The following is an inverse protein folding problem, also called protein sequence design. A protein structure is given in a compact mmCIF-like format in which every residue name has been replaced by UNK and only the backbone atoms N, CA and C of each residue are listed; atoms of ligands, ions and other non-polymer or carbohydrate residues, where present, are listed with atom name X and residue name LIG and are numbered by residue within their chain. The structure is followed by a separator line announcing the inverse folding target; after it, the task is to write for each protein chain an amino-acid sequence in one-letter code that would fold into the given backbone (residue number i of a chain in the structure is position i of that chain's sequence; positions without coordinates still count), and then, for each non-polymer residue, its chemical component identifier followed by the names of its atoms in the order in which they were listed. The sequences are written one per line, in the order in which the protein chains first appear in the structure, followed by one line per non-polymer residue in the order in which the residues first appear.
data_IF_135028906463
#
_entry.id   IF_135028906463
#
_cell.length_a   1.000
_cell.length_b   1.000
_cell.length_c   1.000
_cell.angle_alpha   90.00
_cell.angle_beta   90.00
_cell.angle_gamma   90.00
#
_symmetry.space_group_name_H-M   'P 1'
#
loop_
_entity.id
_entity.type
_entity.pdbx_description
1 polymer ?
#
# COMPACT_ATOMS: atom_id res chain seq x y z
N UNK A 1 -63.45 -19.94 1.28
CA UNK A 1 -63.23 -18.76 1.23
C UNK A 1 -62.03 -17.99 2.66
N UNK A 2 -62.79 -18.46 3.37
CA UNK A 2 -62.76 -18.02 4.99
C UNK A 2 -60.92 -18.59 5.26
N UNK A 3 -60.57 -19.53 5.10
CA UNK A 3 -58.70 -19.33 4.72
C UNK A 3 -58.14 -18.72 3.69
N UNK A 4 -58.40 -18.09 3.18
CA UNK A 4 -57.81 -17.28 2.01
C UNK A 4 -58.07 -15.58 2.03
N UNK A 5 -59.47 -15.51 3.02
CA UNK A 5 -59.54 -14.28 3.71
C UNK A 5 -58.37 -14.20 5.12
N UNK A 6 -58.32 -15.19 5.67
CA UNK A 6 -57.58 -14.94 7.19
C UNK A 6 -56.06 -15.27 6.89
N UNK A 7 -55.32 -15.50 5.17
CA UNK A 7 -54.20 -15.15 5.11
C UNK A 7 -53.95 -14.04 4.35
N UNK A 8 -54.83 -13.43 3.61
CA UNK A 8 -54.69 -12.01 3.67
C UNK A 8 -54.87 -11.40 4.59
N UNK A 9 -55.75 -11.33 5.15
CA UNK A 9 -55.69 -10.41 6.56
C UNK A 9 -54.67 -10.43 7.74
N UNK A 10 -54.16 -11.78 7.91
CA UNK A 10 -52.68 -11.86 8.51
C UNK A 10 -51.37 -11.57 7.36
N UNK A 11 -50.96 -11.44 6.54
CA UNK A 11 -50.36 -10.60 6.09
C UNK A 11 -50.48 -9.13 5.76
N UNK A 12 -52.00 -8.62 5.36
CA UNK A 12 -51.73 -7.33 6.02
C UNK A 12 -51.44 -6.57 7.29
N UNK A 13 -51.80 -7.84 8.04
CA UNK A 13 -51.23 -7.21 9.91
C UNK A 13 -49.31 -7.53 9.87
N UNK A 14 -49.17 -7.90 9.45
CA UNK A 14 -47.58 -8.54 9.27
C UNK A 14 -46.90 -7.29 8.54
N UNK A 15 -47.69 -6.80 7.20
CA UNK A 15 -47.33 -5.99 6.55
C UNK A 15 -47.23 -4.80 7.45
N UNK A 16 -48.35 -4.55 8.55
CA UNK A 16 -48.29 -2.97 9.08
C UNK A 16 -47.60 -2.71 10.40
N UNK A 17 -47.08 -4.23 10.38
CA UNK A 17 -46.09 -4.65 11.92
C UNK A 17 -45.11 -4.15 11.12
N UNK A 18 -44.55 -4.65 10.16
CA UNK A 18 -43.13 -4.26 9.79
C UNK A 18 -43.02 -2.61 9.16
N UNK A 19 -44.11 -2.05 8.49
CA UNK A 19 -44.12 -0.30 8.13
C UNK A 19 -44.22 0.22 9.84
N UNK A 20 -44.43 -0.33 10.81
CA UNK A 20 -44.42 0.79 12.28
C UNK A 20 -43.14 0.23 12.70
N UNK A 21 -42.82 -0.93 12.68
CA UNK A 21 -41.12 -1.42 13.35
C UNK A 21 -40.15 -0.47 12.65
N UNK A 22 -40.06 -0.22 11.51
CA UNK A 22 -39.34 0.12 10.47
C UNK A 22 -39.56 1.47 10.28
N UNK A 23 -40.68 2.14 11.01
CA UNK A 23 -41.11 3.89 10.94
C UNK A 23 -40.70 4.46 12.42
N UNK A 24 -40.78 3.39 13.43
CA UNK A 24 -40.17 3.81 14.64
C UNK A 24 -38.46 3.64 14.97
N UNK A 25 -38.32 3.05 14.46
CA UNK A 25 -36.47 2.53 14.16
C UNK A 25 -35.73 3.85 13.45
N UNK A 26 -36.56 4.32 12.31
CA UNK A 26 -36.03 5.15 11.41
C UNK A 26 -36.33 6.56 12.46
N UNK A 27 -37.41 6.78 12.65
CA UNK A 27 -37.70 8.02 13.74
C UNK A 27 -36.48 8.18 15.04
N UNK A 28 -36.27 7.42 15.32
CA UNK A 28 -34.80 7.25 16.46
C UNK A 28 -33.70 7.12 16.12
N UNK A 29 -33.30 7.22 15.13
CA UNK A 29 -32.36 6.87 14.32
C UNK A 29 -31.99 8.63 13.61
N UNK A 30 -33.03 9.16 13.73
CA UNK A 30 -32.95 10.55 12.71
C UNK A 30 -32.10 11.52 13.20
N UNK A 31 -32.20 11.80 14.41
CA UNK A 31 -31.56 12.86 15.36
C UNK A 31 -30.18 11.99 16.06
N UNK A 32 -29.54 11.15 16.15
CA UNK A 32 -28.45 10.48 16.63
C UNK A 32 -27.40 11.64 16.01
N UNK A 33 -26.67 12.17 17.10
CA UNK A 33 -25.41 12.98 16.87
C UNK A 33 -23.90 11.86 16.98
N UNK A 34 -23.18 12.63 16.06
CA UNK A 34 -22.21 11.56 16.27
C UNK A 34 -21.04 12.22 17.55
N UNK A 35 -20.75 11.26 18.12
CA UNK A 35 -20.28 11.21 19.71
C UNK A 35 -18.39 11.44 19.65
N UNK A 36 -18.30 10.32 18.54
CA UNK A 36 -16.49 9.91 18.80
C UNK A 36 -16.60 9.69 17.31
N UNK A 37 -14.97 10.20 16.79
CA UNK A 37 -14.42 9.32 16.26
C UNK A 37 -13.69 8.04 16.27
N UNK A 38 -13.47 6.51 15.56
CA UNK A 38 -12.81 5.72 15.93
C UNK A 38 -12.17 5.26 14.80
N UNK A 39 -10.75 5.12 15.11
CA UNK A 39 -9.84 5.10 13.45
C UNK A 39 -9.53 3.36 13.90
N UNK A 40 -9.62 2.79 13.04
CA UNK A 40 -9.29 1.45 12.64
C UNK A 40 -8.03 1.38 11.84
N UNK A 41 -6.67 1.12 12.29
CA UNK A 41 -5.19 0.51 11.10
C UNK A 41 -5.02 -1.04 11.28
N UNK A 42 -4.90 -1.26 10.37
CA UNK A 42 -4.24 -2.65 9.97
C UNK A 42 -3.13 -2.81 10.89
N UNK A 43 -2.85 -4.24 11.57
CA UNK A 43 -1.68 -4.30 12.32
C UNK A 43 -0.31 -4.63 12.17
N UNK A 44 0.19 -4.65 10.56
CA UNK A 44 1.50 -5.30 9.75
C UNK A 44 1.50 -4.04 8.53
N UNK A 45 1.17 -3.28 9.03
CA UNK A 45 1.68 -2.44 7.68
C UNK A 45 3.17 -1.68 7.79
N UNK A 46 4.18 -1.46 6.51
CA UNK A 46 5.31 -1.03 6.32
C UNK A 46 5.70 0.47 7.22
N UNK A 47 4.58 1.38 6.56
CA UNK A 47 4.26 2.50 6.96
C UNK A 47 3.17 2.82 7.87
N UNK A 48 2.97 3.42 8.92
CA UNK A 48 2.07 3.97 9.95
C UNK A 48 2.28 5.21 10.13
N UNK A 49 0.72 5.67 9.97
CA UNK A 49 0.69 7.62 10.22
C UNK A 49 -0.05 7.06 11.87
N UNK A 50 0.23 8.26 12.36
CA UNK A 50 -0.63 8.00 13.92
C UNK A 50 -1.77 8.33 13.84
N UNK A 51 -2.37 7.80 14.88
CA UNK A 51 -4.14 7.79 14.76
C UNK A 51 -4.53 9.49 14.90
N UNK A 52 -3.75 9.93 15.90
CA UNK A 52 -3.51 11.34 15.71
C UNK A 52 -3.73 12.30 14.74
N UNK A 53 -2.91 11.84 13.83
CA UNK A 53 -2.68 12.35 12.33
C UNK A 53 -3.92 12.07 11.56
N UNK A 54 -4.57 11.10 11.25
CA UNK A 54 -5.58 10.50 11.14
C UNK A 54 -6.76 11.57 11.47
N UNK A 55 -7.05 11.85 12.80
CA UNK A 55 -8.06 12.59 13.67
C UNK A 55 -7.36 13.95 13.10
N UNK A 56 -6.98 14.34 12.79
CA UNK A 56 -6.57 15.57 12.43
C UNK A 56 -6.65 15.77 10.89
N UNK A 57 -6.19 15.02 10.01
CA UNK A 57 -6.82 14.86 8.61
C UNK A 57 -8.55 14.98 8.49
N UNK A 58 -9.16 13.98 9.15
CA UNK A 58 -10.35 14.05 9.51
C UNK A 58 -11.44 15.24 9.69
N UNK A 59 -10.91 15.65 10.69
CA UNK A 59 -11.25 17.02 11.08
C UNK A 59 -10.48 18.33 10.45
N UNK A 60 -9.98 18.39 9.57
CA UNK A 60 -9.37 19.28 8.40
C UNK A 60 -10.26 19.47 7.38
N UNK A 61 -11.05 18.09 7.37
CA UNK A 61 -12.04 18.12 6.17
C UNK A 61 -13.55 18.67 6.76
N UNK A 62 -13.76 18.58 8.01
CA UNK A 62 -14.81 18.67 8.41
C UNK A 62 -14.73 18.85 10.19
N UNK A 63 -14.50 20.26 10.54
CA UNK A 63 -14.21 20.52 11.89
C UNK A 63 -15.33 20.79 12.67
N UNK A 64 -16.81 20.51 12.57
CA UNK A 64 -17.68 19.96 13.44
C UNK A 64 -18.09 18.53 12.99
N UNK A 65 -17.33 17.80 13.07
CA UNK A 65 -18.30 16.53 13.25
C UNK A 65 -18.60 16.10 14.39
N UNK A 66 -18.13 15.85 15.67
CA UNK A 66 -18.68 15.74 17.06
C UNK A 66 -19.74 16.88 17.35
N UNK A 67 -21.13 16.33 17.74
CA UNK A 67 -22.11 16.71 18.10
C UNK A 67 -23.22 17.38 16.46
N UNK A 68 -22.45 16.98 15.60
CA UNK A 68 -23.31 16.92 14.29
C UNK A 68 -24.13 15.62 13.95
N UNK A 69 -25.41 16.01 13.49
CA UNK A 69 -26.59 15.18 12.70
C UNK A 69 -25.31 14.13 11.93
N UNK A 70 -25.36 12.96 12.42
CA UNK A 70 -25.01 11.50 11.68
C UNK A 70 -25.21 11.58 10.34
N UNK A 71 -26.51 11.98 10.36
CA UNK A 71 -26.90 12.05 8.92
C UNK A 71 -26.21 12.99 7.95
N UNK A 72 -26.19 13.82 8.28
CA UNK A 72 -25.59 15.03 7.19
C UNK A 72 -24.32 14.85 7.41
N UNK A 73 -23.35 14.31 7.98
CA UNK A 73 -22.03 13.88 7.64
C UNK A 73 -21.61 13.47 6.55
N UNK A 74 -21.25 13.75 5.57
CA UNK A 74 -20.50 13.17 3.74
C UNK A 74 -19.46 12.36 3.88
N UNK A 75 -19.85 11.02 4.16
CA UNK A 75 -18.18 10.17 3.97
C UNK A 75 -17.50 10.35 2.84
N UNK A 76 -17.88 10.07 1.74
CA UNK A 76 -17.28 10.39 0.54
C UNK A 76 -16.54 11.19 0.74
N UNK A 77 -16.83 12.77 1.33
CA UNK A 77 -16.01 13.80 0.90
C UNK A 77 -14.54 13.66 1.99
N UNK A 78 -15.34 12.98 3.24
CA UNK A 78 -14.30 12.73 3.81
C UNK A 78 -13.08 12.26 3.73
N UNK A 79 -13.21 10.72 2.80
CA UNK A 79 -12.99 9.80 2.61
C UNK A 79 -12.04 10.64 1.35
N UNK A 80 -12.31 11.23 0.42
CA UNK A 80 -11.31 12.03 -0.52
C UNK A 80 -10.51 12.78 0.29
N UNK A 81 -11.06 13.79 0.77
CA UNK A 81 -9.73 14.56 1.53
C UNK A 81 -8.81 13.92 2.08
N UNK A 82 -8.73 12.75 3.01
CA UNK A 82 -8.14 11.83 4.00
C UNK A 82 -7.26 11.25 2.66
N UNK A 83 -7.48 10.68 1.66
CA UNK A 83 -6.44 9.88 0.64
C UNK A 83 -6.27 10.70 -0.24
N UNK A 84 -6.39 12.33 -0.11
CA UNK A 84 -5.24 13.48 -0.54
C UNK A 84 -3.91 13.32 0.18
N UNK A 85 -3.50 12.87 1.38
CA UNK A 85 -2.22 12.33 2.36
C UNK A 85 -1.59 11.47 1.69
N UNK A 86 -0.44 11.46 1.16
CA UNK A 86 0.77 10.51 0.53
C UNK A 86 0.34 8.89 0.64
N UNK A 87 0.73 8.93 1.76
CA UNK A 87 0.99 7.80 2.73
C UNK A 87 -0.62 7.14 2.76
N UNK A 88 -1.36 7.51 2.33
CA UNK A 88 -3.15 6.94 2.82
C UNK A 88 -3.26 6.25 0.65
N UNK A 89 -3.42 4.86 0.60
CA UNK A 89 -3.90 4.37 -0.82
C UNK A 89 -5.34 4.44 -0.04
N UNK A 90 -6.15 4.22 0.90
CA UNK A 90 -7.37 4.11 0.98
C UNK A 90 -8.21 4.82 1.90
N UNK A 91 -9.11 5.08 2.23
CA UNK A 91 -10.21 5.48 3.66
C UNK A 91 -11.10 5.02 3.31
N UNK A 92 -11.73 4.15 4.48
CA UNK A 92 -13.30 3.97 4.40
C UNK A 92 -13.65 4.45 5.72
N UNK A 93 -14.57 5.39 5.07
CA UNK A 93 -15.71 6.09 6.97
C UNK A 93 -17.08 5.82 6.69
N UNK A 94 -17.53 4.97 7.90
CA UNK A 94 -18.46 4.89 7.93
C UNK A 94 -19.33 5.09 9.20
N UNK A 95 -20.78 5.10 9.14
CA UNK A 95 -21.71 5.29 10.09
C UNK A 95 -22.14 4.20 11.48
N UNK A 96 -21.70 4.80 12.17
CA UNK A 96 -22.52 3.29 13.17
C UNK A 96 -23.03 3.83 14.33
N UNK A 97 -23.92 3.61 14.59
CA UNK A 97 -25.00 3.54 15.55
C UNK A 97 -25.31 2.78 16.53
N UNK A 98 -25.05 3.05 17.89
CA UNK A 98 -24.97 1.97 19.14
C UNK A 98 -25.79 2.46 20.14
N UNK A 99 -26.05 1.57 20.48
CA UNK A 99 -27.49 1.74 21.34
C UNK A 99 -26.73 1.85 23.40
N UNK A 100 -26.81 2.32 23.77
CA UNK A 100 -26.19 2.68 25.41
C UNK A 100 -27.54 3.08 25.92
N UNK A 101 -27.04 2.21 27.03
CA UNK A 101 -27.76 2.75 28.83
C UNK A 101 -28.99 4.17 28.64
N UNK A 102 -28.54 5.21 28.00
CA UNK A 102 -28.83 6.49 28.03
C UNK A 102 -29.15 6.89 26.36
N UNK A 103 -29.18 6.27 25.65
CA UNK A 103 -29.78 6.20 24.16
C UNK A 103 -29.00 5.81 23.08
N UNK A 104 -29.29 6.83 22.12
CA UNK A 104 -28.32 6.09 20.92
C UNK A 104 -27.31 6.69 20.67
N UNK A 105 -26.37 6.31 20.02
CA UNK A 105 -25.02 7.52 20.04
C UNK A 105 -24.40 6.93 18.77
N UNK A 106 -24.02 7.83 17.69
CA UNK A 106 -23.38 7.99 16.55
C UNK A 106 -21.80 7.87 16.94
N UNK A 107 -21.27 6.84 16.06
CA UNK A 107 -19.22 6.76 16.42
C UNK A 107 -19.41 7.02 14.23
N UNK A 108 -18.41 7.49 14.03
CA UNK A 108 -18.05 7.54 12.92
C UNK A 108 -16.48 6.69 12.84
N UNK A 109 -17.03 5.63 12.41
CA UNK A 109 -15.58 4.63 11.87
C UNK A 109 -14.79 4.64 10.80
N UNK A 110 -13.52 5.30 11.40
CA UNK A 110 -12.33 5.58 9.80
C UNK A 110 -11.21 4.30 9.96
N UNK A 111 -11.29 3.37 8.70
CA UNK A 111 -10.88 2.35 8.25
C UNK A 111 -9.61 2.78 7.52
N UNK A 112 -8.51 3.15 7.55
CA UNK A 112 -7.24 3.31 6.62
C UNK A 112 -6.10 2.37 6.32
N UNK A 113 -6.09 2.40 4.86
CA UNK A 113 -5.00 1.33 4.50
C UNK A 113 -3.99 2.42 3.77
N UNK A 114 -2.53 2.55 4.69
CA UNK A 114 -1.48 2.70 3.88
C UNK A 114 -1.14 2.26 2.44
N UNK A 115 -0.36 3.21 2.20
CA UNK A 115 0.61 2.61 1.11
C UNK A 115 1.57 1.82 1.12
N UNK A 116 1.57 0.64 0.88
CA UNK A 116 2.80 -0.22 0.67
C UNK A 116 4.12 0.04 -0.79
N UNK A 117 4.91 0.26 0.60
CA UNK A 117 6.00 0.82 -0.29
C UNK A 117 6.85 -0.35 -0.75
N UNK A 118 7.33 -0.01 -2.18
CA UNK A 118 8.19 -1.54 -2.98
C UNK A 118 9.88 -1.50 -3.17
N UNK A 119 10.20 -0.10 -3.22
CA UNK A 119 11.52 0.40 -3.75
C UNK A 119 11.70 1.91 -2.86
N UNK A 120 12.93 2.25 -2.44
CA UNK A 120 13.46 3.38 -1.52
C UNK A 120 14.05 4.01 -2.84
N UNK A 121 13.87 5.22 -3.19
CA UNK A 121 14.19 5.68 -3.95
C UNK A 121 15.73 7.06 -3.42
N UNK A 122 16.92 6.70 -4.01
CA UNK A 122 18.10 8.01 -3.35
C UNK A 122 18.75 8.27 -4.28
N UNK A 123 18.23 9.39 -4.80
CA UNK A 123 19.13 9.92 -5.62
C UNK A 123 19.28 11.35 -5.25
N UNK A 124 19.83 12.04 -6.91
CA UNK A 124 19.88 13.66 -6.94
C UNK A 124 18.59 13.88 -6.60
N UNK A 125 17.61 13.88 -7.17
CA UNK A 125 16.48 14.20 -7.62
C UNK A 125 15.28 14.13 -5.74
N UNK A 126 15.70 13.36 -5.32
CA UNK A 126 15.09 13.35 -4.04
C UNK A 126 14.82 12.04 -3.39
N UNK A 127 14.59 11.62 -1.83
CA UNK A 127 14.34 10.68 -1.26
C UNK A 127 13.21 10.23 -0.73
N UNK A 128 12.25 9.28 -1.35
CA UNK A 128 11.09 8.87 -1.39
C UNK A 128 10.99 7.15 -1.54
N UNK A 129 9.84 6.65 -1.28
CA UNK A 129 9.55 5.54 -1.54
C UNK A 129 7.99 5.29 -2.77
N UNK A 130 8.39 4.45 -4.00
CA UNK A 130 7.18 3.61 -4.75
C UNK A 130 6.52 3.04 -4.47
N UNK A 131 5.40 2.97 -4.32
CA UNK A 131 4.49 1.79 -4.52
C UNK A 131 4.35 0.81 -5.65
N UNK A 132 3.28 -0.18 -5.54
CA UNK A 132 3.26 -1.18 -6.80
C UNK A 132 2.75 -0.04 -7.85
N UNK A 133 2.27 0.76 -7.36
CA UNK A 133 1.27 1.61 -8.82
C UNK A 133 2.63 3.17 -9.14
N UNK A 134 3.85 3.08 -8.83
CA UNK A 134 4.40 4.12 -8.91
C UNK A 134 4.25 5.54 -8.56
N UNK A 135 3.00 5.38 -7.85
CA UNK A 135 2.73 6.78 -6.23
C UNK A 135 3.51 7.05 -5.65
N UNK A 136 4.08 8.35 -5.21
CA UNK A 136 5.19 8.17 -4.58
C UNK A 136 4.77 8.39 -2.95
N UNK A 137 5.52 7.90 -2.19
CA UNK A 137 5.30 7.93 -0.76
C UNK A 137 6.52 8.58 -0.16
N UNK A 138 6.25 9.81 0.59
CA UNK A 138 7.37 10.77 1.15
C UNK A 138 8.12 9.46 1.94
N UNK A 139 9.17 10.06 2.43
CA UNK A 139 10.01 9.70 3.46
C UNK A 139 9.46 10.23 4.83
N UNK A 140 9.15 9.77 5.99
CA UNK A 140 8.91 10.46 7.28
C UNK A 140 9.90 9.88 8.34
N UNK A 141 10.19 10.61 9.66
CA UNK A 141 10.74 10.09 10.78
C UNK A 141 9.92 9.27 11.55
N UNK A 142 8.67 9.32 11.27
CA UNK A 142 7.92 8.09 12.28
C UNK A 142 8.10 6.55 11.60
N UNK A 143 8.37 6.33 10.33
CA UNK A 143 8.21 5.05 9.66
C UNK A 143 9.63 4.50 8.88
N UNK A 144 10.07 3.80 8.67
CA UNK A 144 11.22 3.20 8.13
C UNK A 144 10.78 1.46 7.46
N UNK A 145 10.72 1.80 5.71
CA UNK A 145 10.28 0.16 5.37
C UNK A 145 11.40 -0.17 5.22
N UNK A 146 11.52 -1.69 5.06
CA UNK A 146 13.02 -2.59 4.74
C UNK A 146 12.32 -3.12 3.16
N UNK A 147 12.60 -2.17 2.07
CA UNK A 147 12.73 -2.87 0.75
C UNK A 147 13.83 -2.60 0.20
N UNK A 148 14.02 -3.18 -1.32
CA UNK A 148 15.08 -3.01 -2.10
C UNK A 148 15.69 -0.96 -2.19
N UNK A 149 16.58 -0.84 -1.96
CA UNK A 149 17.29 0.70 -2.49
C UNK A 149 17.54 0.76 -3.88
N UNK A 150 17.41 1.92 -4.16
CA UNK A 150 17.59 2.37 -5.57
C UNK A 150 18.60 3.50 -5.42
N UNK A 151 19.40 3.68 -5.82
CA UNK A 151 20.32 4.96 -5.63
C UNK A 151 21.12 5.03 -7.05
N UNK A 152 21.96 6.51 -7.14
CA UNK A 152 22.59 6.75 -7.94
C UNK A 152 21.80 8.27 -8.95
N UNK A 153 22.12 7.89 -10.00
CA UNK A 153 21.38 9.19 -10.99
C UNK A 153 20.81 9.44 -12.03
N UNK A 154 19.50 9.09 -11.44
CA UNK A 154 17.96 8.99 -12.86
C UNK A 154 17.16 9.53 -11.85
N UNK A 155 16.03 10.24 -13.20
CA UNK A 155 15.06 10.90 -12.84
C UNK A 155 14.07 9.99 -12.19
N UNK A 156 12.96 10.79 -11.69
CA UNK A 156 11.18 10.37 -11.32
C UNK A 156 11.03 9.84 -12.13
N UNK A 157 10.93 10.16 -13.54
CA UNK A 157 10.33 9.26 -14.94
C UNK A 157 11.01 8.22 -14.99
N UNK A 158 12.58 8.10 -14.87
CA UNK A 158 13.12 6.79 -14.95
C UNK A 158 13.32 5.37 -13.88
N UNK A 159 12.77 6.76 -12.76
CA UNK A 159 12.58 5.44 -11.18
C UNK A 159 11.37 4.91 -11.78
N UNK A 160 9.95 5.46 -12.18
CA UNK A 160 8.86 5.03 -12.70
C UNK A 160 8.35 3.96 -13.98
N UNK A 161 9.09 4.40 -14.65
CA UNK A 161 8.82 3.60 -15.88
C UNK A 161 9.59 2.56 -16.38
N UNK A 162 10.75 2.62 -16.03
CA UNK A 162 12.12 1.60 -16.47
C UNK A 162 12.29 1.03 -15.05
N UNK A 163 12.82 1.84 -13.71
CA UNK A 163 13.60 0.93 -12.22
C UNK A 163 12.15 0.22 -11.82
N UNK A 164 10.92 0.67 -11.41
CA UNK A 164 9.83 0.38 -10.98
C UNK A 164 9.46 -1.01 -12.05
N UNK A 165 9.24 -1.36 -13.10
CA UNK A 165 9.35 -2.78 -13.51
C UNK A 165 9.94 -3.81 -13.27
N UNK A 166 11.42 -3.22 -13.05
CA UNK A 166 12.37 -4.18 -12.73
C UNK A 166 12.34 -4.15 -11.51
N UNK A 167 12.41 -3.42 -10.79
CA UNK A 167 12.30 -4.16 -8.93
C UNK A 167 11.02 -5.00 -8.74
N UNK A 168 9.86 -4.58 -9.21
CA UNK A 168 8.52 -5.79 -9.09
C UNK A 168 9.04 -7.04 -10.11
N UNK A 169 9.84 -7.51 -10.78
CA UNK A 169 10.26 -8.34 -11.69
C UNK A 169 11.32 -8.83 -10.32
N UNK A 170 11.93 -8.56 -9.16
CA UNK A 170 12.79 -9.25 -8.77
C UNK A 170 12.08 -8.89 -7.68
N UNK A 171 11.50 -8.02 -7.15
CA UNK A 171 10.41 -8.78 -5.77
C UNK A 171 9.14 -10.18 -6.16
N UNK A 172 8.88 -10.78 -7.32
CA UNK A 172 7.49 -11.10 -7.75
C UNK A 172 8.67 -12.92 -7.78
N UNK A 173 9.98 -12.73 -7.57
CA UNK A 173 11.02 -13.62 -8.09
C UNK A 173 11.66 -13.99 -6.83
N UNK A 174 11.34 -15.32 -6.16
CA UNK A 174 11.53 -15.68 -4.94
C UNK A 174 13.49 -15.85 -4.63
N UNK A 175 14.28 -16.21 -6.20
CA UNK A 175 15.06 -16.12 -6.12
C UNK A 175 15.78 -15.03 -5.88
N UNK A 176 15.54 -13.83 -7.20
CA UNK A 176 16.39 -12.67 -6.49
C UNK A 176 15.68 -11.30 -5.70
N UNK A 177 14.79 -11.91 -5.15
CA UNK A 177 13.90 -10.89 -4.11
C UNK A 177 15.14 -11.55 -2.87
N UNK A 178 15.18 -13.09 -3.05
CA UNK A 178 16.37 -13.19 -2.09
C UNK A 178 17.63 -12.96 -2.32
N UNK A 179 18.18 -12.50 -3.76
CA UNK A 179 19.82 -11.88 -3.71
C UNK A 179 20.00 -10.78 -4.03
N UNK A 180 19.03 -9.75 -3.85
CA UNK A 180 19.27 -8.47 -4.39
C UNK A 180 19.30 -7.73 -3.53
N UNK A 181 19.60 -6.55 -2.80
CA UNK A 181 19.72 -5.70 -1.86
C UNK A 181 19.42 -4.35 -2.31
N UNK A 182 20.33 -4.40 -3.58
CA UNK A 182 20.26 -2.74 -3.52
C UNK A 182 20.45 -2.98 -5.29
N UNK A 183 20.56 -1.61 -6.18
CA UNK A 183 20.05 -0.92 -7.93
C UNK A 183 20.87 0.12 -7.32
N UNK A 184 22.31 0.10 -7.99
CA UNK A 184 22.71 1.54 -8.48
C UNK A 184 22.45 1.54 -10.17
N UNK A 185 22.45 3.31 -10.20
CA UNK A 185 21.89 3.50 -11.60
C UNK A 185 23.57 4.51 -11.84
N UNK A 186 24.30 4.15 -12.33
CA UNK A 186 25.62 4.97 -12.83
C UNK A 186 25.48 6.62 -13.69
N UNK A 187 26.18 7.09 -13.62
CA UNK A 187 25.95 8.10 -14.78
C UNK A 187 25.77 8.13 -15.90
N UNK A 188 26.31 7.23 -16.64
CA UNK A 188 26.37 6.47 -17.80
C UNK A 188 25.04 6.07 -18.31
N UNK A 189 24.32 5.60 -17.22
CA UNK A 189 23.05 5.11 -17.36
C UNK A 189 22.94 3.42 -17.05
N UNK A 190 24.06 2.85 -17.03
CA UNK A 190 24.73 1.59 -16.44
C UNK A 190 23.71 1.01 -15.21
N UNK A 191 23.27 0.18 -15.11
CA UNK A 191 22.70 -0.38 -13.40
C UNK A 191 23.64 -1.14 -13.08
N UNK A 192 23.43 -1.77 -12.03
CA UNK A 192 24.63 -2.42 -11.23
C UNK A 192 23.55 -2.81 -9.82
N UNK A 193 23.78 -4.30 -9.42
CA UNK A 193 22.93 -4.84 -8.63
C UNK A 193 24.36 -5.13 -7.41
N UNK A 194 23.93 -4.87 -6.60
CA UNK A 194 24.82 -5.54 -4.91
C UNK A 194 23.79 -6.49 -4.43
N UNK A 195 24.23 -7.52 -4.43
CA UNK A 195 23.44 -9.20 -3.97
C UNK A 195 23.52 -8.58 -2.35
N UNK A 196 22.55 -9.25 -1.68
CA UNK A 196 22.20 -9.71 -0.34
C UNK A 196 23.92 -10.53 0.29
N UNK A 197 24.11 -11.33 -0.68
CA UNK A 197 25.46 -12.10 -0.13
C UNK A 197 26.41 -12.05 -1.19
N UNK A 198 27.31 -12.15 -0.23
CA UNK A 198 28.81 -11.95 -1.71
C UNK A 198 29.21 -10.20 -1.29
N UNK A 199 30.39 -10.40 -2.37
CA UNK A 199 30.90 -9.17 -2.38
C UNK A 199 31.42 -8.41 -3.44
N UNK A 200 30.48 -9.31 -4.45
CA UNK A 200 30.77 -8.93 -6.32
C UNK A 200 29.68 -8.25 -6.56
N UNK A 201 30.19 -7.13 -7.44
CA UNK A 201 28.93 -6.33 -8.01
C UNK A 201 28.48 -7.02 -9.65
N UNK A 202 27.09 -7.05 -9.72
CA UNK A 202 26.75 -7.64 -10.98
C UNK A 202 26.55 -6.67 -11.64
N UNK A 203 26.93 -6.42 -13.18
CA UNK A 203 26.69 -5.30 -13.57
C UNK A 203 25.57 -5.35 -14.81
N UNK A 204 24.58 -4.73 -14.71
CA UNK A 204 23.42 -4.84 -15.75
C UNK A 204 23.61 -4.49 -17.48
N UNK A 205 24.16 -3.25 -16.73
CA UNK A 205 24.06 -2.38 -18.28
C UNK A 205 22.98 -1.59 -18.35
N UNK A 206 22.14 -2.04 -19.48
CA UNK A 206 20.80 -1.04 -19.66
C UNK A 206 19.91 -1.98 -18.97
N UNK A 207 18.36 -1.68 -18.62
CA UNK A 207 17.67 -2.49 -18.04
C UNK A 207 16.95 -3.45 -19.45
N UNK A 208 17.48 -3.12 -20.59
CA UNK A 208 16.88 -3.74 -21.45
C UNK A 208 16.74 -5.62 -21.55
N UNK A 209 15.86 -6.44 -21.72
CA UNK A 209 16.10 -7.80 -21.80
C UNK A 209 16.53 -8.50 -20.24
N UNK A 210 16.33 -7.48 -18.99
CA UNK A 210 16.27 -8.02 -17.69
C UNK A 210 15.89 -9.45 -17.20
N UNK A 211 14.86 -10.03 -18.05
CA UNK A 211 14.89 -11.81 -17.31
C UNK A 211 15.65 -12.46 -17.91
N UNK A 212 15.86 -12.22 -19.44
CA UNK A 212 16.91 -12.43 -19.71
C UNK A 212 18.18 -13.32 -19.32
N UNK A 213 18.99 -11.58 -18.95
CA UNK A 213 20.12 -10.83 -18.03
C UNK A 213 19.99 -11.73 -16.76
N UNK A 214 19.23 -11.71 -16.03
CA UNK A 214 18.46 -12.13 -14.52
C UNK A 214 18.93 -14.02 -14.82
N UNK A 215 18.04 -14.52 -15.83
CA UNK A 215 17.87 -16.03 -16.41
C UNK A 215 19.32 -16.31 -16.78
N UNK A 216 20.41 -15.70 -17.09
CA UNK A 216 21.69 -16.15 -17.52
C UNK A 216 22.41 -16.01 -16.01
N UNK A 217 22.19 -15.07 -15.31
CA UNK A 217 22.98 -15.02 -14.16
C UNK A 217 22.53 -15.88 -13.47
N UNK A 218 21.21 -16.11 -13.45
CA UNK A 218 20.62 -17.56 -12.03
C UNK A 218 21.36 -19.00 -12.36
N UNK A 219 21.58 -18.91 -13.60
CA UNK A 219 22.34 -20.38 -14.33
C UNK A 219 24.01 -20.02 -13.66
N UNK A 220 24.48 -18.88 -13.59
CA UNK A 220 25.58 -18.52 -13.28
C UNK A 220 25.85 -19.01 -12.01
N UNK A 221 25.45 -19.06 -10.97
CA UNK A 221 24.99 -19.03 -9.62
C UNK A 221 24.64 -20.62 -9.20
N UNK A 222 24.12 -21.06 -10.36
CA UNK A 222 23.51 -22.79 -9.87
C UNK A 222 25.29 -23.66 -10.30
N UNK A 223 25.57 -23.39 -11.40
CA UNK A 223 26.36 -23.82 -11.78
C UNK A 223 28.04 -23.68 -11.82
N UNK A 224 28.02 -21.92 -11.62
CA UNK A 224 29.85 -21.53 -10.64
C UNK A 224 29.85 -21.45 -9.05
N UNK A 225 28.90 -20.98 -8.50
CA UNK A 225 28.89 -20.32 -7.36
C UNK A 225 28.29 -21.37 -6.18
N UNK A 226 27.86 -22.42 -6.65
CA UNK A 226 27.29 -23.26 -5.46
C UNK A 226 28.54 -24.21 -5.16
N UNK A 227 29.23 -24.65 -6.50
CA UNK A 227 30.17 -25.15 -5.55
C UNK A 227 31.29 -24.42 -5.15
N UNK A 228 32.10 -23.39 -4.97
CA UNK A 228 32.86 -22.05 -5.20
C UNK A 228 33.05 -21.44 -4.38
N UNK A 229 34.00 -20.70 -3.71
CA UNK A 229 34.04 -19.74 -2.95
C UNK A 229 33.08 -18.47 -3.21
N UNK A 230 32.49 -17.94 -2.36
CA UNK A 230 31.25 -16.92 -2.93
C UNK A 230 32.15 -15.56 -3.29
N UNK A 231 33.41 -15.44 -2.43
CA UNK A 231 34.51 -14.46 -2.58
C UNK A 231 35.41 -14.12 -4.20
N UNK A 232 35.16 -15.07 -5.21
CA UNK A 232 36.29 -15.49 -5.76
C UNK A 232 35.86 -14.27 -6.72
N UNK A 233 35.02 -13.72 -7.53
CA UNK A 233 34.88 -12.87 -8.24
C UNK A 233 34.18 -10.97 -7.57
N UNK A 234 34.83 -10.40 -7.87
CA UNK A 234 34.72 -9.03 -8.05
C UNK A 234 33.16 -8.22 -8.68
N UNK A 235 33.47 -9.22 -9.97
CA UNK A 235 32.48 -8.33 -10.89
C UNK A 235 31.82 -9.61 -12.13
N UNK A 236 30.37 -9.22 -11.87
CA UNK A 236 29.98 -10.34 -12.84
C UNK A 236 29.25 -9.28 -13.91
N UNK A 237 29.43 -9.62 -15.37
CA UNK A 237 28.83 -8.99 -16.12
C UNK A 237 27.68 -9.71 -17.20
N UNK A 238 26.33 -9.35 -17.13
CA UNK A 238 25.43 -9.58 -18.05
C UNK A 238 25.43 -8.67 -18.75
N UNK A 239 25.91 -7.89 -19.51
CA UNK A 239 25.84 -6.65 -20.21
C UNK A 239 25.52 -7.29 -21.49
N UNK A 240 26.48 -8.43 -22.04
CA UNK A 240 26.81 -9.06 -23.36
C UNK A 240 25.66 -10.18 -23.57
N UNK A 241 24.96 -10.21 -24.56
CA UNK A 241 24.01 -11.61 -25.02
C UNK A 241 24.60 -12.92 -24.94
N UNK A 242 23.36 -13.42 -24.00
CA UNK A 242 24.06 -14.76 -23.99
C UNK A 242 25.41 -15.70 -23.15
N UNK A 243 25.81 -13.88 -22.54
CA UNK A 243 27.36 -14.59 -21.66
C UNK A 243 27.23 -13.93 -20.15
N UNK A 244 27.87 -14.47 -19.28
CA UNK A 244 28.40 -14.01 -18.29
C UNK A 244 29.56 -13.67 -18.08
N UNK A 245 30.18 -12.71 -18.05
CA UNK A 245 31.80 -12.19 -17.73
C UNK A 245 32.09 -11.80 -16.30
N UNK A 246 32.75 -13.09 -15.98
CA UNK A 246 33.15 -12.99 -14.61
C UNK A 246 34.72 -12.67 -14.51
N UNK A 247 34.94 -11.28 -13.85
CA UNK A 247 36.07 -10.86 -13.51
C UNK A 247 36.52 -11.44 -11.99
N UNK A 248 37.50 -12.34 -11.93
CA UNK A 248 38.18 -12.55 -10.99
C UNK A 248 38.90 -11.30 -10.03
N UNK A 249 38.89 -11.71 -8.43
CA UNK A 249 39.96 -10.96 -7.76
C UNK A 249 40.83 -11.33 -8.10
#
# INVERSE_FOLDING_TARGET
MLRKLLKLTGSLVLIAFLVVTLSFSARETKDVTCGNIEIELQENELIKISKDEITRLVRSADDQLVGKNLQLINADSLERAVEKHQAIQKAEIYKVITKDSVGYRGTLGVKIKHREPVVRIMSSEGRYYLDRNGEVIPTSANYTANVLVATGYFSEQFAKTQLLPFVLFIEENPFWKAQVEQVHVEQNGDVLLTPLVGDHIIEMGSLEDYPQKLRNMKAFYQQIMAGNNWNMYQKLSVKYKNQVIAKKR
#
